data_IF_142412432393
#
_entry.id   IF_142412432393
#
_cell.length_a   1.000
_cell.length_b   1.000
_cell.length_c   1.000
_cell.angle_alpha   90.00
_cell.angle_beta   90.00
_cell.angle_gamma   90.00
#
_symmetry.space_group_name_H-M   'P 1'
#
loop_
_entity.id
_entity.type
_entity.pdbx_description
1 polymer ?
#
# COMPACT_ATOMS: atom_id res chain seq x y z
N UNK A 1 17.59 -8.71 -4.78
CA UNK A 1 17.02 -9.67 -3.51
C UNK A 1 15.90 -9.18 -2.59
N UNK A 2 16.10 -7.69 -2.11
CA UNK A 2 15.10 -7.44 -1.26
C UNK A 2 13.55 -7.06 -1.93
N UNK A 3 13.76 -7.05 -3.30
CA UNK A 3 12.30 -7.15 -3.95
C UNK A 3 11.79 -8.18 -4.01
N UNK A 4 11.87 -9.39 -3.80
CA UNK A 4 11.36 -10.93 -3.61
C UNK A 4 10.91 -11.03 -1.82
N UNK A 5 11.55 -10.80 -0.92
CA UNK A 5 11.12 -10.90 0.33
C UNK A 5 10.16 -10.21 0.83
N UNK A 6 9.80 -9.15 0.41
CA UNK A 6 8.33 -8.52 0.54
C UNK A 6 7.25 -8.95 0.15
N UNK A 7 7.38 -9.82 -0.15
CA UNK A 7 6.01 -10.87 -0.70
C UNK A 7 6.27 -11.95 0.14
N UNK A 8 6.89 -12.54 1.13
CA UNK A 8 6.91 -13.93 1.49
C UNK A 8 6.91 -13.28 3.32
N UNK A 9 6.39 -12.25 3.64
CA UNK A 9 6.39 -12.26 5.05
C UNK A 9 5.07 -12.80 5.57
N UNK A 10 4.86 -13.85 5.87
CA UNK A 10 3.74 -14.30 6.35
C UNK A 10 3.58 -13.64 7.45
N UNK A 11 3.15 -12.38 8.05
CA UNK A 11 2.60 -12.03 8.57
C UNK A 11 1.41 -11.31 8.36
N UNK A 12 0.40 -11.85 8.86
CA UNK A 12 -1.08 -11.57 9.11
C UNK A 12 -1.07 -9.55 8.79
N UNK A 13 -1.29 -9.42 7.31
CA UNK A 13 -1.97 -7.84 6.47
C UNK A 13 -2.84 -7.14 7.80
N UNK A 14 -2.45 -6.05 8.37
CA UNK A 14 -2.54 -5.54 9.76
C UNK A 14 -3.97 -5.06 8.86
N UNK A 15 -4.26 -4.47 7.95
CA UNK A 15 -5.82 -3.71 7.33
C UNK A 15 -6.22 -4.79 6.10
N UNK A 16 -6.57 -6.45 6.35
CA UNK A 16 -6.99 -7.35 5.51
C UNK A 16 -8.78 -6.81 5.17
N UNK A 17 -9.24 -6.79 4.13
CA UNK A 17 -10.42 -6.75 3.18
C UNK A 17 -11.26 -7.09 4.27
N UNK A 18 -11.44 -8.84 4.81
CA UNK A 18 -12.16 -9.54 5.49
C UNK A 18 -12.65 -8.63 7.13
N UNK A 19 -11.02 -8.91 7.40
CA UNK A 19 -11.24 -7.99 8.60
C UNK A 19 -12.49 -6.75 8.89
N UNK A 20 -12.16 -5.73 8.00
CA UNK A 20 -12.77 -4.52 7.93
C UNK A 20 -13.95 -4.49 7.20
N UNK A 21 -14.54 -5.68 6.62
CA UNK A 21 -15.76 -6.27 6.70
C UNK A 21 -16.34 -6.65 8.03
N UNK A 22 -15.85 -7.47 8.77
CA UNK A 22 -16.45 -7.57 10.00
C UNK A 22 -16.81 -6.86 10.91
N UNK A 23 -15.70 -5.55 10.75
CA UNK A 23 -15.66 -4.87 12.05
C UNK A 23 -16.61 -3.68 10.82
N UNK A 24 -17.23 -3.65 9.64
CA UNK A 24 -18.00 -3.28 9.72
C UNK A 24 -19.31 -3.77 10.35
N UNK A 25 -19.55 -5.00 9.66
CA UNK A 25 -20.69 -5.73 10.54
C UNK A 25 -20.95 -5.34 11.89
N UNK A 26 -19.20 -5.44 12.99
CA UNK A 26 -19.52 -5.45 14.30
C UNK A 26 -20.52 -4.00 14.74
N UNK A 27 -19.88 -2.77 14.17
CA UNK A 27 -20.12 -1.65 14.40
C UNK A 27 -21.30 -0.96 13.42
N UNK A 28 -22.13 -1.86 12.75
CA UNK A 28 -23.41 -1.77 11.72
C UNK A 28 -23.03 -0.67 10.15
N UNK A 29 -21.88 -0.06 10.64
CA UNK A 29 -21.67 0.86 9.60
C UNK A 29 -21.68 -0.20 8.30
N UNK A 30 -22.14 -1.20 7.92
CA UNK A 30 -22.20 -1.90 6.83
C UNK A 30 -23.92 -1.17 6.49
N UNK A 31 -24.38 -0.88 7.31
CA UNK A 31 -25.74 -0.27 6.56
C UNK A 31 -25.88 1.19 5.75
N UNK A 32 -24.88 1.91 6.28
CA UNK A 32 -23.94 3.22 4.94
C UNK A 32 -24.03 2.54 3.48
N UNK A 33 -24.44 3.20 2.76
CA UNK A 33 -24.69 2.91 1.13
C UNK A 33 -22.83 3.15 1.30
N UNK A 34 -22.48 4.14 1.49
CA UNK A 34 -20.94 4.82 0.80
C UNK A 34 -19.69 3.70 1.92
N UNK A 35 -20.23 3.22 3.21
CA UNK A 35 -19.42 2.39 3.24
C UNK A 35 -18.97 0.97 2.42
N UNK A 36 -20.14 0.60 2.21
CA UNK A 36 -20.39 -0.33 1.24
C UNK A 36 -19.71 -0.38 0.32
N UNK A 37 -19.78 0.83 -0.35
CA UNK A 37 -19.34 1.23 -1.54
C UNK A 37 -17.68 1.23 -1.45
N UNK A 38 -17.19 1.65 -0.28
CA UNK A 38 -15.49 1.48 -0.03
C UNK A 38 -15.20 0.18 0.08
N UNK A 39 -16.01 -0.67 1.00
CA UNK A 39 -15.91 -1.55 0.74
C UNK A 39 -15.99 -3.17 -0.37
N UNK A 40 -16.76 -2.74 -1.25
CA UNK A 40 -16.67 -2.86 -2.54
C UNK A 40 -15.57 -3.00 -3.37
N UNK A 41 -15.15 -1.77 -3.43
CA UNK A 41 -14.06 -0.75 -4.35
C UNK A 41 -12.86 -1.60 -3.28
N UNK A 42 -12.66 -2.29 -1.94
CA UNK A 42 -11.27 -2.77 -1.40
C UNK A 42 -11.56 -4.19 -2.39
N UNK A 43 -12.66 -4.82 -2.07
CA UNK A 43 -12.86 -6.57 -2.22
C UNK A 43 -12.10 -6.17 -3.77
N UNK A 44 -12.93 -5.71 -4.96
CA UNK A 44 -12.53 -5.78 -6.24
C UNK A 44 -11.26 -5.65 -6.23
N UNK A 45 -10.73 -4.52 -5.58
CA UNK A 45 -8.95 -4.29 -6.07
C UNK A 45 -7.83 -5.56 -5.04
N UNK A 46 -8.84 -6.26 -4.44
CA UNK A 46 -7.79 -7.90 -3.93
C UNK A 46 -8.09 -8.78 -4.89
N UNK A 47 -9.09 -8.89 -5.47
CA UNK A 47 -9.68 -9.49 -6.55
C UNK A 47 -8.14 -9.19 -8.07
N UNK A 48 -8.33 -8.40 -8.03
CA UNK A 48 -7.41 -7.53 -9.31
C UNK A 48 -6.34 -8.07 -9.23
N UNK A 49 -5.67 -7.57 -7.39
CA UNK A 49 -4.11 -8.21 -7.38
C UNK A 49 -4.21 -9.98 -7.36
N UNK A 50 -5.10 -10.13 -7.19
CA UNK A 50 -5.34 -12.11 -7.20
C UNK A 50 -4.65 -12.36 -8.51
N UNK A 51 -5.66 -11.71 -9.75
CA UNK A 51 -5.46 -11.95 -10.94
C UNK A 51 -4.32 -11.51 -11.72
N UNK A 52 -4.07 -10.53 -11.42
CA UNK A 52 -2.88 -10.26 -11.52
C UNK A 52 -1.31 -10.87 -11.59
N UNK A 53 -1.89 -11.77 -10.15
CA UNK A 53 -0.18 -12.70 -9.65
C UNK A 53 -0.50 -14.01 -10.70
N UNK A 54 -1.22 -14.13 -11.47
CA UNK A 54 -1.96 -15.47 -12.04
C UNK A 54 -1.77 -15.39 -13.25
N UNK A 55 -0.96 -13.74 -14.08
CA UNK A 55 -0.72 -13.64 -15.30
C UNK A 55 0.57 -13.65 -15.66
N UNK A 56 1.45 -14.30 -16.40
CA UNK A 56 3.06 -14.79 -16.98
C UNK A 56 3.47 -13.13 -17.73
N UNK A 57 4.37 -12.86 -17.06
CA UNK A 57 4.99 -11.60 -17.79
C UNK A 57 4.87 -10.09 -17.65
N UNK A 58 3.79 -10.11 -15.86
CA UNK A 58 3.49 -8.94 -15.65
C UNK A 58 5.09 -8.64 -14.82
N UNK A 59 5.64 -7.32 -15.30
CA UNK A 59 6.55 -6.73 -14.41
C UNK A 59 6.19 -6.31 -12.72
N UNK A 60 7.21 -6.62 -12.02
CA UNK A 60 6.90 -6.83 -10.42
C UNK A 60 6.45 -5.31 -10.00
N UNK A 61 6.59 -3.87 -10.88
CA UNK A 61 6.35 -3.17 -10.70
C UNK A 61 4.83 -2.76 -10.32
N UNK A 62 4.06 -3.35 -11.13
CA UNK A 62 2.40 -3.30 -11.26
C UNK A 62 2.05 -3.62 -10.00
N UNK A 63 2.57 -4.73 -9.57
CA UNK A 63 1.99 -5.17 -8.52
C UNK A 63 1.69 -4.31 -7.00
N UNK A 64 3.74 -3.87 -7.28
CA UNK A 64 3.49 -3.23 -6.15
C UNK A 64 3.02 -1.70 -5.94
N UNK A 65 3.09 -1.26 -6.92
CA UNK A 65 2.12 -0.07 -7.05
C UNK A 65 0.33 -0.34 -6.93
N UNK A 66 -0.21 -1.15 -7.09
CA UNK A 66 -1.34 -1.78 -6.81
C UNK A 66 -1.90 -2.08 -5.33
N UNK A 67 -0.54 -2.97 -4.53
CA UNK A 67 -0.68 -3.39 -3.45
C UNK A 67 -0.90 -2.15 -2.67
N UNK A 68 0.11 -1.03 -2.76
CA UNK A 68 0.58 0.18 -2.27
C UNK A 68 -0.84 1.07 -2.40
N UNK A 69 -1.74 0.97 -3.28
CA UNK A 69 -2.85 1.95 -3.62
C UNK A 69 -3.96 1.10 -2.82
N UNK A 70 -3.91 -0.37 -2.79
CA UNK A 70 -4.66 -0.94 -1.66
C UNK A 70 -4.44 -0.60 -0.47
N UNK A 71 -3.28 -0.69 0.31
CA UNK A 71 -2.82 -0.33 1.46
C UNK A 71 -3.30 0.50 2.09
N UNK A 72 -3.10 1.72 0.79
CA UNK A 72 -3.56 3.06 1.80
C UNK A 72 -4.99 3.19 1.15
N UNK A 73 -6.16 2.62 0.22
CA UNK A 73 -7.37 2.54 0.50
C UNK A 73 -7.91 1.89 2.03
N UNK A 74 -7.62 1.07 1.92
CA UNK A 74 -7.76 -0.10 3.41
C UNK A 74 -7.29 0.38 4.41
N UNK A 75 -6.50 1.54 4.77
CA UNK A 75 -5.96 2.48 6.03
C UNK A 75 -6.98 3.37 6.10
N UNK A 76 -7.32 4.25 5.34
CA UNK A 76 -8.82 5.16 5.00
C UNK A 76 -9.99 4.75 5.01
N UNK A 77 -10.32 3.29 4.62
CA UNK A 77 -11.58 2.58 5.53
C UNK A 77 -11.19 2.32 6.71
N UNK A 78 -10.48 1.76 7.37
CA UNK A 78 -10.31 1.53 8.71
C UNK A 78 -10.30 2.93 9.88
N UNK A 79 -9.28 3.90 9.04
CA UNK A 79 -9.88 5.02 9.70
C UNK A 79 -11.53 5.96 10.07
N UNK A 80 -12.18 5.32 8.90
CA UNK A 80 -13.40 5.52 9.13
C UNK A 80 -14.17 4.61 10.23
N UNK A 81 -13.80 3.63 9.86
CA UNK A 81 -14.69 2.59 10.56
C UNK A 81 -14.07 2.43 12.50
N UNK A 82 -12.95 2.47 11.90
CA UNK A 82 -12.24 2.20 13.36
C UNK A 82 -12.56 3.77 14.48
N UNK A 83 -12.99 4.78 13.62
CA UNK A 83 -13.14 5.83 14.57
C UNK A 83 -11.98 6.51 15.77
N UNK A 84 -12.47 6.65 16.44
CA UNK A 84 -11.58 6.58 17.60
C UNK A 84 -10.86 5.93 17.87
N UNK A 85 -10.83 4.46 18.08
CA UNK A 85 -9.78 3.20 18.12
C UNK A 85 -8.91 3.35 17.08
N UNK A 86 -9.24 3.48 15.81
CA UNK A 86 -8.05 3.83 14.67
C UNK A 86 -6.86 4.93 15.19
N UNK A 87 -7.25 5.44 16.02
CA UNK A 87 -5.96 6.67 16.84
C UNK A 87 -5.52 5.89 18.63
N UNK A 88 -6.09 5.26 18.51
CA UNK A 88 -5.59 4.74 20.06
C UNK A 88 -5.02 3.62 20.37
N UNK A 89 -3.57 3.98 21.14
CA UNK A 89 -2.79 3.06 21.25
C UNK A 89 -2.66 2.26 22.75
N UNK A 90 -2.73 1.36 22.95
CA UNK A 90 -3.08 0.53 24.41
C UNK A 90 -1.63 -0.18 24.61
N UNK A 91 -0.83 -0.01 25.74
CA UNK A 91 0.25 -0.21 26.38
C UNK A 91 1.24 -0.28 25.19
N UNK A 92 2.75 -0.79 25.27
CA UNK A 92 3.83 -1.02 25.11
C UNK A 92 4.20 -1.48 23.55
N UNK A 93 3.51 -2.81 23.34
CA UNK A 93 3.50 -3.79 22.19
C UNK A 93 2.87 -3.43 20.96
N UNK A 94 3.44 -3.45 20.26
CA UNK A 94 2.94 -2.86 19.00
C UNK A 94 2.44 -4.01 18.49
N UNK A 95 0.90 -3.79 18.17
CA UNK A 95 -0.08 -4.85 17.50
C UNK A 95 -0.70 -6.04 18.51
N UNK A 96 -0.75 -5.79 20.08
CA UNK A 96 -0.84 -6.75 21.28
C UNK A 96 -2.26 -6.73 21.24
N UNK A 97 -2.58 -5.68 21.14
CA UNK A 97 -4.36 -5.74 21.06
C UNK A 97 -4.97 -5.32 19.72
N UNK A 98 -6.57 -5.88 19.80
CA UNK A 98 -7.45 -4.76 19.10
C UNK A 98 -7.40 -3.83 18.14
N UNK A 99 -7.47 -2.74 18.90
CA UNK A 99 -7.01 -1.53 19.24
C UNK A 99 -5.92 -1.04 18.21
N UNK A 100 -4.72 -1.30 18.97
CA UNK A 100 -2.92 -1.54 18.87
C UNK A 100 -3.06 -1.85 16.54
N UNK A 101 -3.95 -3.10 16.45
CA UNK A 101 -3.68 -3.44 15.37
C UNK A 101 -4.28 -2.22 14.08
N UNK A 102 -5.44 -1.56 14.58
CA UNK A 102 -6.28 -1.17 13.61
C UNK A 102 -5.36 0.55 13.26
N UNK A 103 -4.36 1.30 14.72
CA UNK A 103 -3.54 2.59 14.22
C UNK A 103 -2.19 1.96 14.44
N UNK A 104 -1.88 0.35 14.11
CA UNK A 104 -0.62 0.67 13.87
C UNK A 104 -0.96 0.14 11.93
N UNK A 105 -2.03 -0.52 11.04
CA UNK A 105 -2.40 -0.57 10.13
C UNK A 105 -2.51 0.83 9.27
N UNK A 106 -3.37 1.72 9.99
CA UNK A 106 -3.02 3.10 9.28
C UNK A 106 -1.71 3.65 9.64
N UNK A 107 -0.60 3.72 9.96
CA UNK A 107 0.61 4.10 10.42
C UNK A 107 1.10 3.43 9.47
N UNK A 108 1.10 2.31 9.36
CA UNK A 108 1.74 1.24 8.34
C UNK A 108 1.72 1.66 6.57
N UNK A 109 0.62 2.06 6.64
CA UNK A 109 0.02 2.07 5.23
C UNK A 109 1.03 2.92 4.09
N UNK A 110 1.33 4.04 4.24
CA UNK A 110 2.41 4.58 4.11
C UNK A 110 3.61 4.78 3.39
N UNK A 111 3.63 3.47 4.70
CA UNK A 111 5.39 3.15 4.76
C UNK A 111 5.75 2.15 3.08
N UNK A 112 5.06 1.78 2.83
CA UNK A 112 4.42 0.68 1.27
C UNK A 112 4.75 1.64 0.65
N UNK A 113 4.53 3.11 0.60
CA UNK A 113 4.64 3.74 -0.94
C UNK A 113 6.38 4.00 -0.68
N UNK A 114 6.62 3.86 0.13
CA UNK A 114 8.21 4.25 0.23
C UNK A 114 9.11 3.03 -0.08
N UNK A 115 8.88 1.90 0.85
CA UNK A 115 9.88 0.73 0.65
C UNK A 115 9.75 -0.10 -0.46
N UNK A 116 10.60 -0.61 -0.72
CA UNK A 116 10.96 -1.40 -1.90
C UNK A 116 11.15 -0.29 -3.92
N UNK A 117 11.76 0.75 -3.04
CA UNK A 117 11.71 1.69 -3.87
C UNK A 117 10.22 2.23 -3.82
N UNK A 118 10.35 3.44 -4.25
CA UNK A 118 8.60 4.41 -4.29
C UNK A 118 8.16 4.62 -5.10
N UNK A 119 7.12 5.01 -4.93
CA UNK A 119 5.49 4.71 -6.14
C UNK A 119 6.22 5.54 -7.37
N UNK A 120 7.01 6.28 -7.58
CA UNK A 120 7.40 7.10 -8.21
C UNK A 120 8.57 6.41 -9.19
N UNK A 121 9.71 6.16 -8.23
CA UNK A 121 10.75 5.21 -8.98
C UNK A 121 9.88 3.64 -9.76
N UNK A 122 8.70 3.43 -9.10
CA UNK A 122 8.45 2.50 -9.60
C UNK A 122 7.30 2.67 -10.90
N UNK A 123 7.19 3.96 -10.86
CA UNK A 123 5.98 4.42 -12.36
C UNK A 123 7.34 5.07 -13.29
N UNK A 124 8.52 5.06 -13.23
CA UNK A 124 9.48 5.18 -13.89
C UNK A 124 10.12 4.17 -14.02
N UNK A 125 10.04 3.20 -13.91
CA UNK A 125 10.46 1.74 -14.26
C UNK A 125 9.99 1.28 -15.31
N UNK A 126 8.80 1.47 -14.95
CA UNK A 126 7.18 1.21 -16.15
C UNK A 126 7.44 1.99 -16.89
N UNK A 127 7.99 3.17 -17.03
CA UNK A 127 7.54 4.37 -18.73
C UNK A 127 8.79 3.47 -18.94
N UNK A 128 10.16 3.55 -18.59
CA UNK A 128 11.50 3.43 -19.07
C UNK A 128 11.11 2.06 -19.94
N UNK A 129 10.87 0.65 -18.89
CA UNK A 129 11.56 -0.39 -19.04
C UNK A 129 10.04 -1.45 -19.74
N UNK A 130 8.80 -0.81 -19.47
CA UNK A 130 7.58 -1.68 -19.96
C UNK A 130 7.52 -0.83 -21.49
N UNK A 131 6.99 0.28 -21.23
CA UNK A 131 6.69 1.30 -22.63
C UNK A 131 7.57 1.91 -23.18
N UNK A 132 9.06 1.94 -22.99
CA UNK A 132 10.00 2.46 -24.21
C UNK A 132 9.76 3.99 -23.96
N UNK A 133 9.60 4.36 -22.82
CA UNK A 133 9.81 5.82 -22.52
C UNK A 133 11.10 6.80 -22.67
N UNK A 134 11.37 7.52 -22.98
CA UNK A 134 13.08 8.02 -22.80
C UNK A 134 13.07 8.46 -21.22
N UNK A 135 14.41 8.21 -20.95
CA UNK A 135 14.29 8.80 -19.53
C UNK A 135 14.84 10.04 -19.62
N UNK A 136 14.69 10.43 -18.50
CA UNK A 136 14.86 12.24 -18.20
C UNK A 136 16.18 12.41 -18.28
N UNK A 137 16.31 13.25 -18.89
CA UNK A 137 17.80 13.94 -19.26
C UNK A 137 18.22 14.22 -17.64
N UNK A 138 19.70 13.18 -17.48
CA UNK A 138 20.30 13.72 -16.14
C UNK A 138 21.66 14.47 -17.05
N UNK A 139 22.08 15.80 -16.33
CA UNK A 139 22.82 16.71 -17.17
C UNK A 139 24.02 16.21 -16.20
N UNK A 140 23.93 15.74 -15.02
CA UNK A 140 24.68 15.44 -14.15
C UNK A 140 25.51 13.99 -13.64
N UNK A 141 25.55 13.17 -15.02
CA UNK A 141 25.81 11.87 -14.71
C UNK A 141 27.57 11.46 -14.90
N UNK A 142 28.02 12.52 -15.73
CA UNK A 142 29.30 12.86 -15.99
C UNK A 142 30.18 13.74 -14.77
N UNK A 143 29.61 14.28 -14.41
CA UNK A 143 30.01 15.40 -13.89
C UNK A 143 30.33 14.83 -12.20
N UNK A 144 31.60 15.67 -11.05
CA UNK A 144 31.63 15.30 -10.06
C UNK A 144 30.79 16.16 -9.27
N UNK A 145 30.34 15.20 -8.09
CA UNK A 145 29.03 16.25 -7.26
C UNK A 145 29.21 17.69 -6.71
N UNK A 146 31.19 18.24 -6.89
CA UNK A 146 31.30 19.59 -6.47
C UNK A 146 30.97 20.22 -7.57
N UNK A 147 30.66 20.08 -9.18
CA UNK A 147 30.47 20.28 -10.35
C UNK A 147 29.05 20.87 -10.38
N UNK A 148 27.93 19.60 -9.73
CA UNK A 148 26.79 19.87 -9.67
C UNK A 148 26.34 21.29 -9.42
N UNK A 149 25.11 22.05 -10.27
CA UNK A 149 25.08 23.06 -9.95
C UNK A 149 23.69 22.80 -8.71
N UNK A 150 23.66 23.72 -8.11
CA UNK A 150 23.07 23.46 -6.45
C UNK A 150 22.12 24.90 -6.93
N UNK A 151 20.95 24.11 -6.97
CA UNK A 151 19.64 24.97 -6.98
C UNK A 151 19.90 26.25 -5.65
#
# INVERSE_FOLDING_TARGET
HERSSLGSGGGRQPLSTTDLIDLAQQSKAHTDPLTRQLLADLFSGNQIIKWLSLRAGIHPSIGKLWRTKQGRAASRVATKLAFSGGAAWEGEQLGSSETNRWAYGICDAPAHSLGGGTDEIQKNTLGERVLGLPREPAVDIDIPFSEVKKN
#
